data_IF_044221273764
#
_entry.id   IF_044221273764
#
_cell.length_a   1.000
_cell.length_b   1.000
_cell.length_c   1.000
_cell.angle_alpha   90.00
_cell.angle_beta   90.00
_cell.angle_gamma   90.00
#
_symmetry.space_group_name_H-M   'P 1'
#
loop_
_entity.id
_entity.type
_entity.pdbx_description
1 polymer ?
#
# COMPACT_ATOMS: atom_id res chain seq x y z
N UNK A 1 21.01 -11.81 -18.56
CA UNK A 1 21.74 -10.64 -18.25
C UNK A 1 20.89 -9.99 -17.53
N UNK A 2 20.52 -10.04 -16.45
CA UNK A 2 19.22 -9.12 -15.55
C UNK A 2 20.23 -8.03 -15.24
N UNK A 3 20.70 -6.62 -15.17
CA UNK A 3 21.10 -5.63 -14.56
C UNK A 3 20.69 -4.95 -13.09
N UNK A 4 21.64 -5.46 -12.66
CA UNK A 4 21.39 -5.21 -11.28
C UNK A 4 21.48 -4.13 -10.69
N UNK A 5 19.92 -2.81 -10.63
CA UNK A 5 20.43 -1.50 -10.46
C UNK A 5 20.60 -1.20 -8.86
N UNK A 6 22.05 -1.17 -8.42
CA UNK A 6 22.50 -0.98 -7.81
C UNK A 6 22.61 0.94 -6.33
N UNK A 7 21.95 1.73 -7.51
CA UNK A 7 22.62 3.05 -7.04
C UNK A 7 21.33 4.21 -6.91
N UNK A 8 20.31 3.96 -5.86
CA UNK A 8 18.93 4.45 -6.07
C UNK A 8 19.24 5.25 -4.57
N UNK A 9 19.24 6.43 -4.02
CA UNK A 9 18.80 7.16 -3.16
C UNK A 9 17.24 6.90 -2.21
N UNK A 10 16.41 6.90 -3.08
CA UNK A 10 15.00 6.64 -2.73
C UNK A 10 14.44 6.09 -4.29
N UNK A 11 13.42 5.27 -4.12
CA UNK A 11 12.58 4.98 -5.15
C UNK A 11 10.96 5.19 -4.74
N UNK A 12 10.22 5.66 -5.81
CA UNK A 12 8.74 5.90 -5.58
C UNK A 12 8.45 5.62 -6.34
N UNK A 13 7.74 4.63 -6.33
CA UNK A 13 6.47 4.10 -7.39
C UNK A 13 5.00 4.84 -7.11
N UNK A 14 4.33 4.99 -8.02
CA UNK A 14 3.35 5.56 -8.60
C UNK A 14 2.71 5.11 -9.62
N UNK A 15 1.38 5.54 -9.54
CA UNK A 15 0.74 4.71 -10.19
C UNK A 15 -1.12 5.59 -10.40
N UNK A 16 -2.00 5.21 -10.86
CA UNK A 16 -2.79 5.34 -11.47
C UNK A 16 -3.80 4.63 -11.80
N UNK A 17 -4.79 4.09 -10.64
CA UNK A 17 -5.62 2.67 -10.28
C UNK A 17 -7.10 3.55 -11.13
N UNK A 18 -7.34 3.73 -12.46
CA UNK A 18 -8.57 4.53 -12.98
C UNK A 18 -9.19 2.62 -13.05
N UNK A 19 -11.09 2.98 -12.42
CA UNK A 19 -11.33 3.48 -12.32
C UNK A 19 -11.41 4.42 -10.81
N UNK A 20 -10.75 3.53 -10.25
CA UNK A 20 -10.68 3.44 -8.28
C UNK A 20 -10.21 4.45 -7.81
N UNK A 21 -9.32 5.48 -8.70
CA UNK A 21 -8.38 6.42 -8.80
C UNK A 21 -8.76 7.94 -8.10
N UNK A 22 -10.27 7.51 -7.81
CA UNK A 22 -11.02 9.07 -7.80
C UNK A 22 -12.12 8.44 -6.83
N UNK A 23 -13.10 9.35 -6.25
CA UNK A 23 -14.44 8.86 -5.48
C UNK A 23 -15.18 8.32 -6.03
N UNK A 24 -15.36 9.12 -7.44
CA UNK A 24 -16.66 8.82 -8.06
C UNK A 24 -16.32 7.78 -8.60
N UNK A 25 -15.02 7.21 -9.30
CA UNK A 25 -15.12 6.29 -9.63
C UNK A 25 -15.11 5.30 -8.97
N UNK A 26 -14.72 5.23 -7.80
CA UNK A 26 -14.81 4.21 -6.42
C UNK A 26 -16.21 3.60 -6.24
N UNK A 27 -16.50 5.08 -5.80
CA UNK A 27 -18.29 4.71 -5.81
C UNK A 27 -19.36 4.20 -6.70
N UNK A 28 -18.81 4.13 -8.03
CA UNK A 28 -19.50 3.64 -8.68
C UNK A 28 -18.96 2.23 -8.80
N UNK A 29 -17.44 1.71 -8.58
CA UNK A 29 -17.48 0.27 -8.15
C UNK A 29 -17.70 -0.39 -7.30
N UNK A 30 -17.71 0.09 -6.48
CA UNK A 30 -18.25 -0.20 -5.21
C UNK A 30 -19.70 -0.61 -5.43
N UNK A 31 -20.80 0.19 -5.79
CA UNK A 31 -22.13 -0.25 -6.27
C UNK A 31 -22.54 -1.43 -7.33
N UNK A 32 -21.42 -1.13 -8.17
CA UNK A 32 -21.70 -2.29 -9.59
C UNK A 32 -21.14 -3.86 -8.69
N UNK A 33 -20.40 -4.03 -7.74
CA UNK A 33 -19.96 -5.45 -6.91
C UNK A 33 -20.65 -5.69 -5.41
N UNK A 34 -21.69 -4.17 -6.03
CA UNK A 34 -22.88 -5.07 -4.56
C UNK A 34 -22.67 -4.15 -2.93
N UNK A 35 -21.39 -3.97 -2.90
CA UNK A 35 -20.92 -3.21 -1.62
C UNK A 35 -21.10 -1.81 -1.24
N UNK A 36 -22.08 -1.75 -0.01
CA UNK A 36 -22.43 -0.32 0.50
C UNK A 36 -20.99 0.72 1.06
N UNK A 37 -21.33 2.09 0.65
CA UNK A 37 -20.25 2.86 0.83
C UNK A 37 -19.08 2.53 2.05
N UNK A 38 -20.49 2.35 3.16
CA UNK A 38 -20.16 2.10 4.49
C UNK A 38 -19.26 1.46 5.03
N UNK A 39 -19.38 -0.09 4.28
CA UNK A 39 -18.64 -1.31 4.07
C UNK A 39 -17.63 -1.07 3.58
N UNK A 40 -16.95 0.24 2.94
CA UNK A 40 -15.80 0.53 2.30
C UNK A 40 -14.50 -0.25 2.86
N UNK A 41 -14.60 -0.12 4.19
CA UNK A 41 -13.84 -0.68 5.64
C UNK A 41 -13.37 -1.74 5.40
N UNK A 42 -14.10 -3.03 5.38
CA UNK A 42 -14.20 -4.03 4.75
C UNK A 42 -13.81 -4.63 3.04
N UNK A 43 -13.81 -3.66 2.29
CA UNK A 43 -13.53 -4.01 0.89
C UNK A 43 -11.79 -3.74 1.33
N UNK A 44 -11.51 -2.73 1.40
CA UNK A 44 -9.97 -2.13 1.47
C UNK A 44 -9.01 -2.75 2.25
N UNK A 45 -9.76 -3.15 3.68
CA UNK A 45 -8.23 -3.81 4.59
C UNK A 45 -8.00 -4.86 4.22
N UNK A 46 -8.59 -5.91 3.30
CA UNK A 46 -7.88 -6.60 2.99
C UNK A 46 -6.77 -6.54 1.89
N UNK A 47 -6.54 -5.65 1.03
CA UNK A 47 -5.84 -5.44 0.09
C UNK A 47 -4.61 -4.70 0.40
N UNK A 48 -5.23 -4.00 1.33
CA UNK A 48 -4.31 -3.24 1.86
C UNK A 48 -2.88 -4.26 3.04
N UNK A 49 -3.48 -5.14 4.09
CA UNK A 49 -2.55 -6.16 4.48
C UNK A 49 -1.88 -7.39 3.38
N UNK A 50 -2.72 -7.49 2.21
CA UNK A 50 -1.79 -8.21 1.17
C UNK A 50 -0.59 -7.21 0.60
N UNK A 51 -0.37 -6.20 0.17
CA UNK A 51 0.39 -5.41 0.28
C UNK A 51 1.66 -5.26 0.51
N UNK A 52 1.48 -5.35 2.49
CA UNK A 52 1.87 -4.93 3.26
C UNK A 52 2.58 -6.20 3.38
N UNK A 53 1.83 -7.35 3.60
CA UNK A 53 2.87 -8.80 3.55
C UNK A 53 3.65 -8.97 2.80
N UNK A 54 3.23 -8.64 1.44
CA UNK A 54 3.70 -9.10 0.04
C UNK A 54 5.24 -8.27 0.64
N UNK A 55 5.23 -7.00 1.10
CA UNK A 55 6.55 -6.31 1.04
C UNK A 55 7.33 -6.37 2.19
N UNK A 56 6.58 -6.73 3.42
CA UNK A 56 7.48 -7.75 4.33
C UNK A 56 8.12 -9.09 4.06
N UNK A 57 7.47 -9.62 3.14
CA UNK A 57 7.58 -11.09 2.59
C UNK A 57 9.17 -10.74 1.80
N UNK A 58 8.88 -10.35 1.23
CA UNK A 58 10.18 -9.63 0.01
C UNK A 58 11.23 -8.91 0.94
N UNK A 59 11.12 -8.12 1.97
CA UNK A 59 12.41 -7.77 2.71
C UNK A 59 12.67 -8.45 3.64
N UNK A 60 12.39 -9.98 4.30
CA UNK A 60 12.53 -10.66 5.04
C UNK A 60 13.86 -11.30 4.41
N UNK A 61 13.24 -11.61 2.91
CA UNK A 61 13.63 -12.75 1.83
C UNK A 61 15.21 -11.94 1.53
N UNK A 62 15.44 -10.46 1.60
CA UNK A 62 16.70 -9.78 1.30
C UNK A 62 17.17 -8.94 2.94
N UNK A 63 16.84 -9.41 3.66
CA UNK A 63 17.27 -9.39 5.02
C UNK A 63 17.09 -7.68 5.25
N UNK A 64 16.49 -6.86 4.35
CA UNK A 64 16.10 -5.59 4.92
C UNK A 64 15.21 -5.37 6.07
N UNK A 65 14.67 -4.34 6.75
CA UNK A 65 14.14 -3.83 8.07
C UNK A 65 12.94 -2.39 7.31
N UNK A 66 11.88 -3.10 7.08
CA UNK A 66 10.67 -2.02 7.26
C UNK A 66 10.41 -1.06 8.32
N UNK A 67 10.74 -0.06 8.00
CA UNK A 67 10.10 0.85 8.63
C UNK A 67 8.69 1.49 8.41
N UNK A 68 7.44 1.17 9.55
CA UNK A 68 6.32 2.11 9.06
C UNK A 68 6.05 2.91 9.81
N UNK A 69 6.00 4.10 8.42
CA UNK A 69 6.09 5.62 9.38
C UNK A 69 4.36 6.32 8.86
N UNK A 70 3.63 6.66 9.78
CA UNK A 70 2.29 7.38 9.99
C UNK A 70 3.08 8.48 10.82
N UNK A 71 1.84 9.74 10.46
CA UNK A 71 1.71 11.27 10.92
C UNK A 71 0.40 10.83 11.66
N UNK A 72 0.85 11.49 13.06
CA UNK A 72 -0.30 11.41 13.36
C UNK A 72 0.08 12.75 14.80
N UNK A 73 -0.59 13.88 14.48
CA UNK A 73 -1.33 15.00 15.09
C UNK A 73 -0.03 15.83 15.25
N UNK A 74 1.41 15.82 13.98
CA UNK A 74 2.52 16.48 13.80
C UNK A 74 3.54 15.71 13.96
N UNK A 75 3.39 14.48 14.59
CA UNK A 75 4.90 13.74 15.09
C UNK A 75 4.71 12.52 14.03
N UNK A 76 6.05 12.09 13.59
CA UNK A 76 6.40 10.77 12.87
C UNK A 76 6.85 9.57 13.53
N UNK A 77 5.64 8.99 13.80
CA UNK A 77 5.83 7.50 14.16
C UNK A 77 6.47 6.40 13.49
N UNK A 78 7.73 5.79 14.19
CA UNK A 78 8.17 4.77 13.20
C UNK A 78 8.32 3.46 14.02
N UNK A 79 7.73 2.54 13.54
CA UNK A 79 7.47 0.92 13.60
C UNK A 79 8.07 0.41 13.19
N UNK A 80 9.38 -0.60 14.09
CA UNK A 80 9.88 -1.16 13.23
C UNK A 80 9.54 -2.79 13.19
N UNK A 81 9.03 -3.46 12.19
CA UNK A 81 8.16 -4.63 12.24
C UNK A 81 9.14 -5.74 12.31
N UNK A 82 9.35 -6.26 13.09
CA UNK A 82 10.67 -7.62 12.89
C UNK A 82 9.73 -9.04 12.70
#
# INVERSE_FOLDING_TARGET
>A
MHGILNCYDRIVIAGHLQPLSYAKGMTKYLYKEQIRIFDYKEFAQPLCDLVCENAALIAQEHGVEIEFVTKSNETYIRQVIK
#
